data_IF_586687604001
#
_entry.id   IF_586687604001
#
_cell.length_a   1.000
_cell.length_b   1.000
_cell.length_c   1.000
_cell.angle_alpha   90.00
_cell.angle_beta   90.00
_cell.angle_gamma   90.00
#
_symmetry.space_group_name_H-M   'P 1'
#
loop_
_entity.id
_entity.type
_entity.pdbx_description
1 polymer ?
#
# COMPACT_ATOMS: atom_id res chain seq x y z
N UNK A 1 7.96 -15.88 22.52
CA UNK A 1 8.76 -15.62 21.11
C UNK A 1 7.32 -15.11 20.77
N UNK A 2 6.78 -13.63 20.51
CA UNK A 2 6.03 -13.50 19.92
C UNK A 2 6.32 -13.19 17.99
N UNK A 3 5.58 -14.16 17.61
CA UNK A 3 5.82 -14.28 16.15
C UNK A 3 4.81 -13.48 15.58
N UNK A 4 5.58 -11.86 15.78
CA UNK A 4 4.60 -10.96 14.89
C UNK A 4 4.66 -11.19 13.05
N UNK A 5 3.54 -11.57 12.32
CA UNK A 5 2.73 -12.03 11.02
C UNK A 5 3.45 -10.54 10.09
N UNK A 6 4.90 -10.89 10.26
CA UNK A 6 5.47 -10.02 9.24
C UNK A 6 5.21 -11.04 7.63
N UNK A 7 4.87 -10.20 7.27
CA UNK A 7 4.29 -10.38 5.77
C UNK A 7 5.44 -9.61 4.89
N UNK A 8 6.22 -10.09 3.89
CA UNK A 8 6.69 -9.81 2.70
C UNK A 8 5.67 -9.17 1.66
N UNK A 9 6.49 -8.14 0.91
CA UNK A 9 6.10 -6.87 0.39
C UNK A 9 5.75 -7.65 -0.94
N UNK A 10 4.69 -7.92 -1.55
CA UNK A 10 5.09 -8.85 -2.95
C UNK A 10 5.54 -7.91 -3.96
N UNK A 11 5.84 -6.28 -3.75
CA UNK A 11 6.50 -5.56 -4.82
C UNK A 11 7.57 -5.12 -4.48
N UNK A 12 8.26 -5.27 -3.08
CA UNK A 12 9.36 -4.62 -2.99
C UNK A 12 10.29 -6.49 -1.97
N UNK A 13 9.62 -7.23 -1.53
CA UNK A 13 10.44 -7.92 -1.04
C UNK A 13 10.24 -7.89 0.26
N UNK A 14 10.40 -6.45 1.01
CA UNK A 14 10.79 -6.38 1.93
C UNK A 14 9.93 -6.21 3.17
N UNK A 15 9.95 -6.71 4.76
CA UNK A 15 8.81 -7.20 5.62
C UNK A 15 8.15 -6.44 6.20
N UNK A 16 7.18 -6.24 6.26
CA UNK A 16 6.37 -5.61 6.61
C UNK A 16 5.13 -5.61 7.83
N UNK A 17 5.10 -5.19 9.00
CA UNK A 17 3.85 -5.49 9.73
C UNK A 17 2.27 -5.46 9.01
N UNK A 18 1.97 -6.36 9.21
CA UNK A 18 0.38 -6.51 8.42
C UNK A 18 -0.56 -7.20 9.47
N UNK A 19 -1.60 -6.39 10.03
CA UNK A 19 -2.64 -7.41 11.05
C UNK A 19 -3.44 -6.60 10.85
N UNK A 20 -4.36 -7.24 9.23
CA UNK A 20 -5.45 -7.13 9.11
C UNK A 20 -6.69 -7.35 10.39
N UNK A 21 -6.36 -8.45 11.20
CA UNK A 21 -7.39 -8.49 12.62
C UNK A 21 -7.46 -7.29 13.18
N UNK A 22 -6.14 -6.34 13.78
CA UNK A 22 -5.71 -5.57 14.45
C UNK A 22 -5.08 -4.55 13.78
N UNK A 23 -6.29 -3.78 12.69
CA UNK A 23 -6.12 -2.37 11.59
C UNK A 23 -4.77 -1.20 12.42
N UNK A 24 -4.91 -0.95 13.70
CA UNK A 24 -4.40 -0.07 14.41
C UNK A 24 -3.00 -0.29 14.80
N UNK A 25 -2.62 -1.97 14.41
CA UNK A 25 -1.31 -2.12 14.52
C UNK A 25 -0.78 -2.74 13.46
N UNK A 26 -1.17 -2.54 11.91
CA UNK A 26 -0.97 -2.38 10.59
C UNK A 26 0.43 -1.07 10.28
N UNK A 27 1.69 -1.31 10.23
CA UNK A 27 2.43 -0.48 9.25
C UNK A 27 1.54 0.40 8.33
N UNK A 28 0.34 0.03 7.95
CA UNK A 28 -0.45 0.67 6.49
C UNK A 28 -1.45 1.52 7.66
N UNK A 29 -1.70 1.34 8.86
CA UNK A 29 -2.42 2.40 9.64
C UNK A 29 -2.06 4.05 9.45
N UNK A 30 -3.08 4.38 9.57
CA UNK A 30 -3.15 6.27 8.97
C UNK A 30 -2.90 6.54 7.57
N UNK A 31 -2.46 5.67 6.77
CA UNK A 31 -2.03 6.00 5.22
C UNK A 31 -3.76 5.96 4.99
N UNK A 32 -3.91 7.40 4.01
CA UNK A 32 -5.07 7.34 3.52
C UNK A 32 -5.29 6.87 1.98
N UNK A 33 -5.74 5.80 1.60
CA UNK A 33 -6.10 5.09 0.59
C UNK A 33 -7.67 5.72 -0.46
N UNK A 34 -6.75 6.33 -1.28
CA UNK A 34 -8.24 7.12 -2.03
C UNK A 34 -8.86 5.68 -3.19
N UNK A 35 -9.79 5.97 -3.88
CA UNK A 35 -10.49 5.11 -4.25
C UNK A 35 -9.38 4.79 -5.50
N UNK A 36 -8.85 5.70 -6.20
CA UNK A 36 -8.30 5.23 -7.84
C UNK A 36 -6.96 4.40 -7.58
N UNK A 37 -6.43 4.70 -5.99
CA UNK A 37 -5.11 3.47 -5.64
C UNK A 37 -5.69 2.45 -5.31
N UNK A 38 -6.88 2.60 -4.72
CA UNK A 38 -7.59 1.29 -4.18
C UNK A 38 -7.68 0.57 -5.23
N UNK A 39 -8.61 1.05 -6.13
CA UNK A 39 -8.52 -0.32 -7.83
C UNK A 39 -7.20 -0.50 -7.99
N UNK A 40 -6.28 0.61 -8.43
CA UNK A 40 -5.62 -0.05 -8.81
C UNK A 40 -4.19 -1.22 -8.13
N UNK A 41 -4.48 -0.73 -6.74
CA UNK A 41 -4.11 -2.09 -5.65
C UNK A 41 -4.76 -3.45 -6.06
N UNK A 42 -6.21 -3.59 -6.03
CA UNK A 42 -7.09 -4.10 -6.04
C UNK A 42 -6.65 -5.29 -7.82
N UNK A 43 -6.49 -4.70 -8.98
CA UNK A 43 -5.98 -5.11 -10.03
C UNK A 43 -4.98 -5.47 -9.96
N UNK A 44 -3.81 -5.39 -9.30
CA UNK A 44 -2.55 -5.76 -9.25
C UNK A 44 -2.35 -6.73 -8.17
N UNK A 45 -2.60 -6.23 -6.88
CA UNK A 45 -2.19 -7.49 -5.78
C UNK A 45 -3.30 -7.40 -5.00
N UNK A 46 -2.85 -8.92 -4.94
CA UNK A 46 -4.14 -9.83 -3.97
C UNK A 46 -4.00 -9.73 -2.78
N UNK A 47 -2.54 -9.54 -1.80
CA UNK A 47 -2.24 -9.15 -0.95
C UNK A 47 -1.91 -7.37 -0.53
N UNK A 48 -1.73 -7.28 0.85
CA UNK A 48 -1.31 -6.20 1.06
C UNK A 48 0.12 -5.68 1.12
N UNK A 49 0.45 -4.70 0.61
CA UNK A 49 1.89 -4.02 0.34
C UNK A 49 2.56 -3.22 1.35
N UNK A 50 3.62 -2.61 1.76
CA UNK A 50 3.89 -2.44 2.77
C UNK A 50 4.09 -0.59 2.33
N UNK A 51 3.66 0.18 3.99
CA UNK A 51 3.74 1.13 3.72
C UNK A 51 4.08 1.94 2.21
N UNK A 52 5.68 1.88 2.47
CA UNK A 52 6.50 2.74 1.84
C UNK A 52 6.03 2.49 0.16
N UNK A 53 5.45 0.89 -0.09
CA UNK A 53 5.12 1.25 -1.74
C UNK A 53 3.99 1.58 -1.65
N UNK A 54 2.98 1.64 -1.08
CA UNK A 54 1.51 2.43 -0.87
C UNK A 54 1.67 4.04 -1.15
N UNK A 55 2.40 4.53 -0.45
CA UNK A 55 3.05 6.11 -0.57
C UNK A 55 3.37 6.39 -2.24
N UNK A 56 4.25 5.56 -2.49
CA UNK A 56 5.22 5.58 -3.98
C UNK A 56 3.99 5.50 -4.84
N UNK A 57 3.05 4.66 -5.04
CA UNK A 57 1.99 4.64 -5.70
C UNK A 57 1.15 5.79 -5.71
N UNK A 58 0.78 6.06 -4.80
CA UNK A 58 -0.17 7.21 -4.31
C UNK A 58 0.85 8.51 -5.15
N UNK A 59 2.05 8.67 -5.28
CA UNK A 59 2.82 9.97 -5.79
C UNK A 59 2.73 9.45 -7.19
N UNK A 60 3.45 8.22 -7.16
CA UNK A 60 2.99 8.08 -9.00
C UNK A 60 1.73 8.31 -9.67
N UNK A 61 0.66 7.86 -9.38
CA UNK A 61 -0.74 8.21 -9.81
C UNK A 61 -0.78 9.64 -9.88
N UNK A 62 -0.33 10.30 -8.99
CA UNK A 62 -1.03 11.63 -9.00
C UNK A 62 0.37 12.41 -10.04
N UNK A 63 1.39 12.40 -10.31
CA UNK A 63 1.84 12.64 -11.61
C UNK A 63 1.65 12.41 -12.40
N UNK A 64 1.06 10.95 -12.73
CA UNK A 64 0.44 10.58 -13.84
C UNK A 64 -0.31 11.76 -14.04
N UNK A 65 -1.65 11.79 -13.49
CA UNK A 65 -2.70 12.66 -13.48
C UNK A 65 -2.40 14.45 -14.10
N UNK A 66 -1.21 14.55 -13.21
CA UNK A 66 -0.97 15.97 -13.41
C UNK A 66 0.05 16.35 -14.55
N UNK A 67 -0.02 14.96 -15.62
CA UNK A 67 1.07 14.74 -16.58
C UNK A 67 -0.08 14.84 -17.73
N UNK A 68 -0.68 14.17 -17.74
CA UNK A 68 -1.96 13.43 -18.81
C UNK A 68 -3.21 13.38 -18.60
N UNK A 69 -3.91 14.18 -17.59
CA UNK A 69 -5.05 14.16 -17.54
C UNK A 69 -5.55 15.40 -17.43
N UNK A 70 -4.99 16.80 -16.52
CA UNK A 70 -4.92 18.12 -16.51
C UNK A 70 -4.57 18.95 -17.57
N UNK A 71 -4.32 17.88 -18.56
CA UNK A 71 -2.87 19.36 -19.89
C UNK A 71 -4.42 19.61 -20.73
#
# INVERSE_FOLDING_TARGET
MCQHEKKNCPRCGTGFECKPGNITQCQCYGFVINNELKVYLEQRYNDCICKNCLQYLSIELNFFKERYIFR
#
